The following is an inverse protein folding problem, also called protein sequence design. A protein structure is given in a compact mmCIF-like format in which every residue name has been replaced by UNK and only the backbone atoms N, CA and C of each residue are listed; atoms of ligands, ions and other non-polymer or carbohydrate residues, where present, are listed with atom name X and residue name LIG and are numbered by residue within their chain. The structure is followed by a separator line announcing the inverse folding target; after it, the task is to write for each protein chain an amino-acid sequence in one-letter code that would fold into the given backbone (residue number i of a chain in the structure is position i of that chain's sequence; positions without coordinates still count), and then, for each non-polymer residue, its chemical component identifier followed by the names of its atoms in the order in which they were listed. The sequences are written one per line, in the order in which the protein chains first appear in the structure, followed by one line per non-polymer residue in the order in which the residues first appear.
data_IF_750600044284
#
_entry.id   IF_750600044284
#
_cell.length_a   1.000
_cell.length_b   1.000
_cell.length_c   1.000
_cell.angle_alpha   90.00
_cell.angle_beta   90.00
_cell.angle_gamma   90.00
#
_symmetry.space_group_name_H-M   'P 1'
#
loop_
_entity.id
_entity.type
_entity.pdbx_description
1 polymer ?
#
# COMPACT_ATOMS: atom_id res chain seq x y z
N UNK A 1 -23.13 47.53 -21.33
CA UNK A 1 -22.75 48.59 -20.10
C UNK A 1 -21.97 48.35 -18.78
N UNK A 2 -20.73 49.32 -18.65
CA UNK A 2 -19.85 49.31 -17.14
C UNK A 2 -21.06 50.08 -16.41
N UNK A 3 -20.57 49.86 -14.89
CA UNK A 3 -20.71 50.62 -13.98
C UNK A 3 -19.30 49.98 -12.99
N UNK A 4 -18.81 49.89 -12.10
CA UNK A 4 -17.35 50.90 -11.93
C UNK A 4 -16.53 50.44 -10.87
N UNK A 5 -15.90 51.65 -10.63
CA UNK A 5 -14.35 51.36 -9.93
C UNK A 5 -14.66 52.18 -8.43
N UNK A 6 -14.35 51.43 -7.02
CA UNK A 6 -14.05 52.61 -6.00
C UNK A 6 -12.84 51.91 -5.37
N UNK A 7 -11.53 52.66 -4.56
CA UNK A 7 -10.76 52.01 -3.89
C UNK A 7 -10.50 52.56 -2.74
N UNK A 8 -10.14 52.01 -1.65
CA UNK A 8 -9.89 52.37 -0.51
C UNK A 8 -8.48 51.77 0.45
N UNK A 9 -8.15 52.69 1.29
CA UNK A 9 -6.74 51.64 1.87
C UNK A 9 -5.86 52.14 2.89
N UNK A 10 -5.34 51.19 3.15
CA UNK A 10 -4.19 52.10 4.03
C UNK A 10 -3.77 51.92 5.88
N UNK A 11 -2.83 51.50 6.78
CA UNK A 11 -2.67 51.17 7.90
C UNK A 11 -1.71 52.16 8.73
N UNK A 12 -1.40 51.96 9.97
CA UNK A 12 -0.72 50.93 10.56
C UNK A 12 -0.22 51.26 11.74
N UNK A 13 -0.06 49.66 13.12
CA UNK A 13 1.41 49.91 13.97
C UNK A 13 1.49 48.56 13.98
N UNK A 14 2.77 48.65 14.08
CA UNK A 14 4.23 48.15 14.98
C UNK A 14 3.64 47.30 16.49
N UNK A 15 4.84 46.84 16.52
CA UNK A 15 5.80 46.54 17.39
C UNK A 15 6.64 45.19 17.38
N UNK A 16 8.21 45.54 18.19
CA UNK A 16 9.01 45.11 18.76
C UNK A 16 9.86 44.21 18.40
N UNK A 17 11.21 44.08 18.59
CA UNK A 17 12.29 42.70 18.70
C UNK A 17 12.85 42.68 19.69
N UNK A 18 12.94 41.09 20.10
CA UNK A 18 13.94 40.66 21.04
C UNK A 18 14.51 39.23 20.33
N UNK A 19 15.56 38.14 20.46
CA UNK A 19 16.62 38.73 20.08
C UNK A 19 17.57 37.89 21.45
N UNK A 20 18.06 37.31 21.45
CA UNK A 20 19.10 36.55 22.63
C UNK A 20 18.64 35.28 23.23
N UNK A 21 18.81 34.27 23.47
CA UNK A 21 20.64 34.29 24.36
C UNK A 21 20.88 32.48 23.54
N UNK A 22 22.08 32.19 23.51
CA UNK A 22 22.88 30.97 23.01
C UNK A 22 23.85 30.94 24.30
N UNK A 23 23.12 29.27 24.69
CA UNK A 23 23.75 28.71 25.81
C UNK A 23 24.24 27.50 25.44
N UNK A 24 25.78 27.48 25.14
CA UNK A 24 26.90 26.30 25.13
C UNK A 24 26.67 25.83 26.77
N UNK A 25 26.71 24.52 27.19
CA UNK A 25 27.55 23.84 28.52
C UNK A 25 28.04 22.79 27.75
N UNK A 26 29.54 22.64 27.76
CA UNK A 26 30.85 21.49 27.98
C UNK A 26 31.40 21.35 28.85
N UNK A 27 31.93 20.48 29.27
CA UNK A 27 32.91 19.75 30.29
C UNK A 27 31.65 18.71 30.65
N UNK A 28 31.90 17.55 31.58
CA UNK A 28 33.86 17.00 31.20
C UNK A 28 33.75 15.61 31.96
N UNK A 29 34.54 15.09 31.14
CA UNK A 29 35.35 13.94 32.18
C UNK A 29 36.31 14.15 33.64
N UNK A 30 35.92 13.57 34.38
CA UNK A 30 37.34 12.98 34.96
C UNK A 30 37.92 11.52 35.07
N UNK A 31 39.49 11.36 34.77
CA UNK A 31 39.87 10.32 34.99
C UNK A 31 40.69 9.88 36.45
N UNK A 32 40.68 9.40 37.04
CA UNK A 32 41.63 8.90 37.43
C UNK A 32 40.87 7.54 38.81
N UNK A 33 41.47 6.66 39.26
CA UNK A 33 42.92 6.49 39.65
C UNK A 33 43.23 4.88 40.63
N UNK A 34 44.34 4.38 40.52
CA UNK A 34 44.38 2.93 40.27
C UNK A 34 44.97 2.33 41.82
N UNK A 35 44.89 1.33 42.81
CA UNK A 35 45.87 1.06 43.49
C UNK A 35 45.70 -1.18 43.53
N UNK A 36 46.77 -1.30 42.58
CA UNK A 36 47.72 -2.12 43.85
C UNK A 36 47.43 -3.41 44.58
N UNK A 37 48.52 -4.19 43.55
CA UNK A 37 48.53 -5.73 44.45
C UNK A 37 47.54 -6.67 44.04
N UNK A 38 47.96 -7.87 44.16
CA UNK A 38 49.11 -8.82 43.78
C UNK A 38 49.25 -10.31 44.37
N UNK A 39 49.39 -11.84 43.91
CA UNK A 39 49.94 -12.54 44.40
C UNK A 39 50.20 -13.37 43.33
N UNK A 40 51.46 -14.35 43.67
CA UNK A 40 51.92 -15.27 42.21
C UNK A 40 50.98 -16.84 41.63
N UNK A 41 51.64 -17.05 40.97
CA UNK A 41 50.71 -18.39 40.24
C UNK A 41 51.61 -18.98 38.96
N UNK A 42 53.30 -19.19 38.97
CA UNK A 42 53.56 -19.78 38.22
C UNK A 42 53.54 -21.16 37.81
N UNK A 43 52.92 -21.91 36.31
CA UNK A 43 53.90 -22.90 35.55
C UNK A 43 53.29 -22.95 34.08
N UNK A 44 54.73 -23.21 33.16
CA UNK A 44 54.67 -24.08 31.92
C UNK A 44 53.13 -24.27 31.24
N UNK A 45 53.57 -24.03 29.94
CA UNK A 45 53.72 -24.57 28.21
C UNK A 45 54.49 -25.86 28.41
N UNK A 46 54.12 -26.74 27.71
CA UNK A 46 55.14 -27.14 26.65
C UNK A 46 53.75 -27.35 25.46
N UNK A 47 54.68 -27.98 24.38
CA UNK A 47 54.28 -27.55 23.13
C UNK A 47 54.11 -28.82 22.28
N UNK A 48 53.71 -28.52 20.78
CA UNK A 48 54.06 -29.68 19.24
C UNK A 48 52.97 -30.27 19.50
N UNK A 49 52.68 -30.50 18.42
CA UNK A 49 51.68 -32.35 18.23
C UNK A 49 51.29 -31.88 16.45
N UNK A 50 51.59 -32.90 15.21
CA UNK A 50 51.40 -33.12 14.07
C UNK A 50 49.65 -33.36 13.75
N UNK A 51 49.56 -33.11 12.45
CA UNK A 51 48.10 -34.05 11.69
C UNK A 51 48.76 -35.65 11.85
N UNK A 52 47.76 -36.21 10.97
CA UNK A 52 47.78 -36.77 9.83
C UNK A 52 46.36 -37.00 8.95
N UNK A 53 46.56 -37.33 7.93
CA UNK A 53 45.38 -36.92 6.77
C UNK A 53 44.58 -38.47 6.64
N UNK A 54 43.30 -38.26 6.18
CA UNK A 54 42.78 -38.82 5.23
C UNK A 54 41.76 -40.09 5.41
N UNK A 55 40.54 -39.93 5.15
CA UNK A 55 39.82 -41.22 4.07
C UNK A 55 38.84 -40.62 3.60
N UNK A 56 38.73 -41.19 2.06
CA UNK A 56 38.07 -40.55 1.22
C UNK A 56 36.19 -41.45 1.33
N UNK A 57 35.22 -41.08 1.32
CA UNK A 57 34.01 -41.87 0.89
C UNK A 57 33.06 -40.80 -0.32
N UNK A 58 33.35 -41.42 -1.43
CA UNK A 58 32.77 -40.55 -2.77
C UNK A 58 31.16 -41.32 -2.81
N UNK A 59 30.58 -39.87 -2.55
CA UNK A 59 29.06 -40.68 -2.91
C UNK A 59 28.32 -39.17 -4.06
N UNK A 60 27.77 -39.43 -4.80
CA UNK A 60 27.70 -39.15 -6.58
C UNK A 60 26.72 -37.69 -5.87
N UNK A 61 26.35 -36.89 -6.91
CA UNK A 61 25.95 -35.51 -7.15
C UNK A 61 24.27 -35.91 -7.77
N UNK A 62 23.12 -35.39 -7.11
CA UNK A 62 22.08 -35.36 -7.97
C UNK A 62 21.79 -33.70 -7.92
N UNK A 63 21.34 -33.20 -8.81
CA UNK A 63 21.17 -32.03 -9.06
C UNK A 63 19.85 -31.21 -8.53
N UNK A 64 19.63 -31.16 -7.16
CA UNK A 64 18.43 -30.17 -6.84
C UNK A 64 18.66 -28.86 -6.64
N UNK A 65 18.42 -28.08 -7.59
CA UNK A 65 18.22 -27.08 -8.14
C UNK A 65 17.99 -26.46 -6.65
N UNK A 66 18.46 -25.53 -6.08
CA UNK A 66 18.56 -24.59 -4.56
C UNK A 66 17.36 -23.48 -4.74
N UNK A 67 16.36 -23.64 -4.66
CA UNK A 67 15.42 -22.36 -4.84
C UNK A 67 15.50 -21.45 -4.29
N UNK A 68 16.19 -20.09 -5.06
CA UNK A 68 17.07 -18.42 -4.25
C UNK A 68 16.62 -17.89 -3.56
N UNK A 69 16.58 -18.22 -2.11
CA UNK A 69 16.35 -17.62 -0.96
C UNK A 69 16.86 -16.22 -0.96
N UNK A 70 17.78 -16.14 -2.00
CA UNK A 70 18.79 -15.11 -1.50
C UNK A 70 18.81 -13.25 -1.94
N UNK A 71 17.18 -13.17 -1.85
CA UNK A 71 16.56 -11.32 -1.76
C UNK A 71 16.96 -10.89 -0.24
N UNK A 72 16.75 -11.54 0.49
CA UNK A 72 16.27 -11.08 1.99
C UNK A 72 18.15 -10.86 2.76
N UNK A 73 18.62 -11.28 2.72
CA UNK A 73 19.59 -12.01 3.89
C UNK A 73 21.22 -10.37 3.91
N UNK A 74 20.89 -9.78 2.73
CA UNK A 74 22.24 -8.96 2.48
C UNK A 74 22.12 -7.39 3.08
N UNK A 75 21.13 -6.99 3.66
CA UNK A 75 21.53 -5.75 4.46
C UNK A 75 21.48 -6.05 5.61
N UNK A 76 20.95 -7.02 6.32
CA UNK A 76 21.65 -7.15 8.16
C UNK A 76 23.15 -7.55 8.26
N UNK A 77 23.92 -6.81 8.42
CA UNK A 77 24.59 -7.34 8.98
C UNK A 77 24.63 -8.23 10.57
N UNK A 78 25.38 -9.53 10.47
CA UNK A 78 24.40 -10.86 11.52
C UNK A 78 25.30 -10.22 13.41
N UNK A 79 24.21 -9.10 13.52
CA UNK A 79 23.81 -9.18 14.99
C UNK A 79 22.72 -9.70 15.23
N UNK A 80 23.82 -10.49 16.79
CA UNK A 80 23.07 -11.68 17.41
C UNK A 80 21.64 -11.03 18.30
N UNK A 81 20.71 -10.54 17.21
CA UNK A 81 19.47 -10.33 17.99
C UNK A 81 18.83 -11.63 18.96
N UNK A 82 18.39 -10.85 20.13
CA UNK A 82 17.78 -11.41 21.38
C UNK A 82 16.04 -12.10 20.60
N UNK A 83 16.00 -13.29 21.61
CA UNK A 83 14.49 -13.32 20.61
C UNK A 83 13.55 -12.24 20.75
N UNK A 84 13.41 -11.23 21.73
CA UNK A 84 12.70 -10.25 21.57
C UNK A 84 12.71 -9.28 20.50
N UNK A 85 13.95 -8.80 19.82
CA UNK A 85 14.21 -8.05 18.86
C UNK A 85 13.72 -8.83 17.23
N UNK A 86 13.32 -10.23 17.23
CA UNK A 86 13.28 -10.93 16.21
C UNK A 86 11.50 -10.68 15.91
N UNK A 87 11.20 -10.55 17.68
CA UNK A 87 10.11 -10.64 17.53
C UNK A 87 9.38 -9.13 17.32
N UNK A 88 9.56 -8.40 17.64
CA UNK A 88 9.18 -6.89 17.72
C UNK A 88 9.55 -6.77 16.08
N UNK A 89 10.43 -7.51 15.47
CA UNK A 89 10.77 -7.21 13.63
C UNK A 89 9.42 -8.19 13.32
N UNK A 90 9.41 -8.88 13.61
CA UNK A 90 8.00 -10.03 13.33
C UNK A 90 6.77 -9.21 13.16
N UNK A 91 6.53 -8.61 14.66
CA UNK A 91 5.38 -7.93 14.77
C UNK A 91 5.29 -6.62 13.86
N UNK A 92 6.53 -5.55 13.51
CA UNK A 92 6.37 -4.38 12.70
C UNK A 92 5.94 -4.85 11.19
N UNK A 93 6.47 -5.96 10.79
CA UNK A 93 6.14 -6.33 9.22
C UNK A 93 4.88 -6.81 9.76
N UNK A 94 4.44 -7.69 10.28
CA UNK A 94 2.68 -8.44 10.53
C UNK A 94 1.56 -7.37 10.06
N UNK A 95 1.51 -6.36 11.19
CA UNK A 95 0.41 -4.99 11.00
C UNK A 95 0.69 -4.48 9.54
N UNK A 96 1.89 -4.33 8.75
CA UNK A 96 1.95 -3.74 7.49
C UNK A 96 1.76 -4.28 6.59
N UNK A 97 1.50 -5.85 6.56
CA UNK A 97 1.22 -6.85 5.70
C UNK A 97 -0.55 -7.36 5.97
N UNK A 98 -0.96 -6.85 6.81
CA UNK A 98 -2.13 -7.20 7.37
C UNK A 98 -3.35 -6.03 6.90
N UNK A 99 -2.91 -4.48 6.99
CA UNK A 99 -3.35 -3.13 6.66
C UNK A 99 -3.59 -3.51 5.33
N UNK A 100 -1.97 -4.05 4.84
CA UNK A 100 -2.59 -4.00 2.91
C UNK A 100 -3.83 -4.79 2.60
N UNK A 101 -3.61 -6.18 3.44
CA UNK A 101 -4.82 -7.34 2.98
C UNK A 101 -5.90 -6.62 3.34
N UNK A 102 -6.00 -6.34 4.36
CA UNK A 102 -7.78 -5.58 4.48
C UNK A 102 -7.82 -4.44 3.62
N UNK A 103 -7.04 -3.61 2.99
CA UNK A 103 -6.80 -2.82 1.74
C UNK A 103 -7.44 -3.67 0.97
N UNK A 104 -6.46 -4.30 0.31
CA UNK A 104 -7.15 -5.33 -1.04
C UNK A 104 -8.72 -5.87 -0.63
N UNK A 105 -8.92 -6.74 0.52
CA UNK A 105 -10.05 -7.62 0.31
C UNK A 105 -11.33 -6.45 0.52
N UNK A 106 -11.07 -5.07 0.95
CA UNK A 106 -12.01 -4.01 1.17
C UNK A 106 -12.34 -3.53 -0.50
N UNK A 107 -11.60 -3.88 -1.07
CA UNK A 107 -11.30 -3.60 -3.06
C UNK A 107 -12.37 -4.65 -3.60
N UNK A 108 -11.94 -6.55 -3.24
CA UNK A 108 -12.68 -6.85 -3.47
C UNK A 108 -13.55 -6.81 -3.02
N UNK A 109 -14.56 -6.81 -1.99
CA UNK A 109 -15.71 -6.27 -1.49
C UNK A 109 -16.20 -5.45 -2.00
N UNK A 110 -15.41 -4.14 -1.97
CA UNK A 110 -16.26 -2.91 -2.94
C UNK A 110 -16.86 -3.10 -4.66
N UNK A 111 -15.89 -4.35 -5.01
CA UNK A 111 -16.41 -4.74 -6.48
C UNK A 111 -17.49 -5.70 -6.33
N UNK A 112 -17.88 -6.37 -5.44
CA UNK A 112 -18.45 -7.62 -5.18
C UNK A 112 -19.88 -6.95 -5.20
N UNK A 113 -19.83 -5.35 -4.22
CA UNK A 113 -20.97 -5.24 -4.06
C UNK A 113 -21.88 -4.24 -4.96
N UNK A 114 -20.53 -3.20 -5.76
CA UNK A 114 -21.29 -2.40 -7.09
C UNK A 114 -21.39 -3.08 -8.54
N UNK A 115 -21.16 -4.50 -9.06
CA UNK A 115 -20.89 -5.44 -9.97
C UNK A 115 -21.73 -6.35 -9.90
N UNK A 116 -22.48 -7.13 -8.30
CA UNK A 116 -22.69 -8.06 -8.70
C UNK A 116 -24.02 -7.72 -7.39
N UNK A 117 -23.72 -7.61 -6.34
CA UNK A 117 -24.50 -7.62 -5.49
C UNK A 117 -25.88 -6.86 -5.75
N UNK A 118 -25.37 -5.46 -6.07
CA UNK A 118 -26.51 -4.25 -6.50
C UNK A 118 -26.92 -4.20 -7.86
N UNK A 119 -26.56 -5.29 -8.69
CA UNK A 119 -27.61 -5.74 -9.88
C UNK A 119 -28.36 -6.88 -9.75
N UNK A 120 -28.55 -7.87 -8.65
CA UNK A 120 -29.21 -9.05 -8.10
C UNK A 120 -30.01 -8.62 -7.22
N UNK A 121 -29.83 -7.53 -5.89
CA UNK A 121 -30.23 -7.52 -4.76
C UNK A 121 -31.69 -6.61 -4.55
N UNK A 122 -32.86 -7.14 -4.53
CA UNK A 122 -34.15 -5.76 -3.80
C UNK A 122 -33.51 -4.53 -3.34
N UNK A 123 -33.45 -3.36 -4.26
CA UNK A 123 -33.02 -2.02 -4.08
C UNK A 123 -33.77 -1.56 -3.23
N UNK A 124 -35.26 -1.71 -2.67
CA UNK A 124 -35.65 -1.56 -1.44
C UNK A 124 -35.60 -2.00 -0.09
N UNK A 125 -35.07 -3.34 -0.25
CA UNK A 125 -34.32 -3.81 0.82
C UNK A 125 -33.94 -2.92 1.55
N UNK A 126 -33.60 -2.86 3.08
CA UNK A 126 -32.97 -2.80 4.63
C UNK A 126 -31.47 -2.89 4.65
N UNK A 127 -31.43 -4.29 3.51
CA UNK A 127 -29.79 -5.40 3.80
C UNK A 127 -29.30 -4.09 2.30
N UNK A 128 -29.93 -3.95 1.31
CA UNK A 128 -29.49 -3.00 0.49
C UNK A 128 -28.86 -1.95 0.60
N UNK A 129 -29.86 -1.15 1.31
CA UNK A 129 -29.17 0.46 2.17
C UNK A 129 -28.10 -0.16 3.04
N UNK A 130 -28.26 -0.71 3.69
CA UNK A 130 -26.77 -1.08 4.60
C UNK A 130 -25.51 -1.49 3.86
N UNK A 131 -25.84 -2.30 2.71
CA UNK A 131 -24.54 -2.29 1.72
C UNK A 131 -23.99 -1.37 0.97
N UNK A 132 -25.24 -0.57 0.74
CA UNK A 132 -24.66 0.69 -0.57
C UNK A 132 -24.14 1.15 0.93
N UNK A 133 -24.41 1.88 2.24
CA UNK A 133 -23.65 2.78 3.04
C UNK A 133 -22.39 2.33 3.71
N UNK A 134 -22.08 1.09 2.92
CA UNK A 134 -20.68 -0.16 3.30
C UNK A 134 -20.11 0.54 2.01
N UNK A 135 -20.22 0.02 0.55
CA UNK A 135 -19.94 0.56 -0.48
C UNK A 135 -19.28 2.13 -0.78
N UNK A 136 -20.14 3.11 -0.32
CA UNK A 136 -19.97 4.26 -0.61
C UNK A 136 -18.99 4.60 0.85
N UNK A 137 -18.98 3.61 1.48
CA UNK A 137 -17.40 3.90 2.86
C UNK A 137 -16.29 3.73 2.07
N UNK A 138 -16.51 2.13 1.79
CA UNK A 138 -15.74 1.28 0.94
C UNK A 138 -14.85 2.15 -0.08
N UNK A 139 -15.56 2.85 -1.23
CA UNK A 139 -16.01 4.14 -1.78
C UNK A 139 -14.31 5.22 -1.37
N UNK A 140 -14.81 5.73 -0.21
CA UNK A 140 -14.15 6.61 -0.02
C UNK A 140 -12.28 6.33 0.66
N UNK A 141 -12.35 5.12 1.91
CA UNK A 141 -10.74 4.76 2.46
C UNK A 141 -10.49 3.96 1.86
N UNK A 142 -10.99 3.01 0.73
CA UNK A 142 -9.85 1.75 0.41
C UNK A 142 -8.66 2.25 -0.47
N UNK A 143 -8.50 3.20 -1.27
CA UNK A 143 -7.50 3.60 -2.24
C UNK A 143 -6.61 4.41 -0.90
N UNK A 144 -7.45 5.55 -0.41
CA UNK A 144 -6.23 6.20 0.73
C UNK A 144 -5.53 5.45 1.21
N UNK A 145 -6.23 4.77 2.05
CA UNK A 145 -5.09 3.53 2.86
C UNK A 145 -4.20 2.81 2.08
N UNK A 146 -4.47 2.43 0.64
CA UNK A 146 -3.48 1.13 0.05
C UNK A 146 -2.04 2.36 -0.59
N UNK A 147 -2.74 3.34 -0.65
CA UNK A 147 -1.44 4.42 -1.35
C UNK A 147 -0.91 4.98 -0.22
N UNK A 148 -1.39 5.52 0.95
CA UNK A 148 -0.58 5.52 2.09
C UNK A 148 0.71 4.63 2.32
N UNK A 149 -0.48 3.08 2.61
CA UNK A 149 0.34 1.94 2.84
C UNK A 149 1.76 2.06 1.62
N UNK A 150 1.45 2.07 0.63
CA UNK A 150 2.68 2.21 -0.56
C UNK A 150 3.74 3.16 -0.33
N UNK A 151 3.30 4.35 -0.13
CA UNK A 151 4.02 5.91 0.16
C UNK A 151 4.49 5.24 1.29
N UNK A 152 4.12 4.90 2.13
CA UNK A 152 5.25 3.83 3.54
C UNK A 152 6.10 3.14 3.22
N UNK A 153 5.53 1.94 2.39
CA UNK A 153 6.87 1.33 2.19
C UNK A 153 7.98 1.38 1.37
N UNK A 154 7.88 2.89 0.38
CA UNK A 154 8.67 3.60 -0.85
C UNK A 154 9.53 4.45 -0.19
N UNK A 155 9.18 5.14 0.94
CA UNK A 155 9.58 6.38 1.99
C UNK A 155 11.48 6.38 1.85
N UNK A 156 12.19 5.20 2.02
CA UNK A 156 13.66 4.62 2.08
C UNK A 156 14.20 5.07 1.01
N UNK A 157 13.41 4.31 0.24
CA UNK A 157 13.99 4.71 -1.43
C UNK A 157 13.51 5.34 -2.22
N UNK A 158 12.38 6.20 -1.76
CA UNK A 158 12.31 7.77 -2.56
C UNK A 158 12.82 9.08 -2.25
N UNK A 159 13.48 8.96 -0.90
CA UNK A 159 13.85 10.00 -0.07
C UNK A 159 15.37 10.07 -0.73
N UNK A 160 16.03 8.96 -1.41
CA UNK A 160 17.50 8.76 -2.28
C UNK A 160 17.32 9.43 -3.23
N UNK A 161 16.11 10.09 -3.98
CA UNK A 161 16.04 10.50 -5.05
C UNK A 161 16.49 9.83 -6.22
N UNK A 162 16.02 10.05 -7.41
CA UNK A 162 16.47 9.52 -8.78
C UNK A 162 17.11 9.08 -8.99
N UNK A 163 18.90 9.21 -8.58
CA UNK A 163 19.81 8.53 -9.15
C UNK A 163 20.54 7.49 -8.34
N UNK A 164 19.63 7.47 -6.75
CA UNK A 164 20.10 6.30 -5.58
C UNK A 164 19.27 5.87 -5.31
N UNK A 165 17.49 6.21 -5.74
CA UNK A 165 16.78 5.74 -5.44
C UNK A 165 15.86 4.48 -5.51
N UNK A 166 14.61 4.02 -4.98
CA UNK A 166 13.89 2.97 -5.94
C UNK A 166 13.14 3.63 -7.00
N UNK A 167 13.00 5.08 -7.40
CA UNK A 167 12.19 5.61 -7.63
C UNK A 167 11.96 4.74 -9.28
N UNK A 168 13.22 4.42 -10.08
CA UNK A 168 13.11 4.13 -11.39
C UNK A 168 13.00 2.61 -11.29
N UNK A 169 13.30 1.29 -10.29
CA UNK A 169 12.79 0.46 -10.20
C UNK A 169 11.44 0.08 -9.88
N UNK A 170 10.44 1.29 -9.32
CA UNK A 170 9.52 0.85 -8.75
C UNK A 170 8.34 1.41 -10.26
N UNK A 171 8.74 2.50 -10.28
CA UNK A 171 8.24 3.32 -11.99
C UNK A 171 8.08 1.58 -12.90
N UNK A 172 9.34 1.08 -13.65
CA UNK A 172 9.67 -0.06 -14.00
C UNK A 172 8.62 -1.41 -14.02
N UNK A 173 8.69 -1.60 -12.31
CA UNK A 173 8.60 -2.58 -12.14
C UNK A 173 6.72 -2.30 -12.45
N UNK A 174 6.20 -1.50 -11.41
CA UNK A 174 4.74 -0.99 -11.58
C UNK A 174 4.25 -1.35 -13.16
N UNK A 175 5.24 -0.29 -14.09
CA UNK A 175 4.38 -0.10 -15.24
C UNK A 175 4.19 -1.24 -16.02
N UNK A 176 5.48 -2.52 -16.47
CA UNK A 176 5.75 -3.63 -16.61
C UNK A 176 4.14 -4.68 -16.44
N UNK A 177 3.93 -5.19 -14.60
CA UNK A 177 3.01 -5.61 -14.87
C UNK A 177 1.78 -4.88 -15.10
N UNK A 178 1.65 -2.90 -14.82
CA UNK A 178 0.32 -2.93 -15.85
C UNK A 178 -0.33 -3.47 -17.29
N UNK A 179 1.01 -3.19 -17.98
CA UNK A 179 1.00 -3.50 -19.25
C UNK A 179 0.62 -4.78 -19.52
N UNK A 180 1.65 -5.64 -18.96
CA UNK A 180 1.26 -7.10 -19.16
C UNK A 180 -0.44 -7.22 -18.88
N UNK A 181 -0.65 -6.71 -17.51
CA UNK A 181 -2.05 -6.85 -17.00
C UNK A 181 -3.16 -6.03 -18.08
N UNK A 182 -2.97 -5.06 -18.81
CA UNK A 182 -3.92 -4.78 -19.59
C UNK A 182 -4.49 -5.21 -20.83
N UNK A 183 -2.93 -6.29 -20.91
CA UNK A 183 -2.79 -7.24 -22.51
C UNK A 183 -3.81 -8.54 -21.84
N UNK A 184 -3.91 -9.03 -20.88
CA UNK A 184 -4.07 -9.80 -20.74
C UNK A 184 -5.84 -9.54 -20.49
N UNK A 185 -6.01 -8.43 -19.58
CA UNK A 185 -7.82 -8.23 -19.63
C UNK A 185 -8.05 -7.96 -20.71
N UNK A 186 -7.39 -7.23 -21.66
CA UNK A 186 -8.41 -7.05 -23.36
C UNK A 186 -8.57 -8.65 -23.45
N UNK A 187 -8.01 -9.37 -23.67
CA UNK A 187 -8.06 -10.72 -24.27
C UNK A 187 -9.22 -11.48 -23.95
N UNK A 188 -9.20 -11.59 -22.36
CA UNK A 188 -10.06 -11.89 -21.25
C UNK A 188 -11.51 -11.57 -21.45
N UNK A 189 -11.45 -9.99 -21.51
CA UNK A 189 -13.00 -9.91 -22.01
C UNK A 189 -13.28 -10.10 -23.10
N UNK A 190 -12.20 -9.78 -24.46
CA UNK A 190 -12.86 -10.26 -25.61
C UNK A 190 -13.12 -11.61 -25.76
N UNK A 191 -12.53 -12.70 -25.05
CA UNK A 191 -13.20 -14.21 -24.82
C UNK A 191 -14.24 -14.00 -23.78
N UNK A 192 -14.23 -13.02 -23.03
CA UNK A 192 -16.02 -13.37 -22.18
C UNK A 192 -17.08 -12.75 -22.94
N UNK A 193 -16.76 -12.31 -24.38
CA UNK A 193 -18.17 -11.73 -25.05
C UNK A 193 -19.49 -10.99 -24.08
N UNK A 194 -18.89 -10.03 -23.22
CA UNK A 194 -19.89 -9.29 -21.86
C UNK A 194 -19.40 -7.92 -22.81
N UNK A 195 -19.53 -7.68 -23.62
CA UNK A 195 -19.55 -5.78 -23.81
C UNK A 195 -20.18 -4.85 -22.35
N UNK A 196 -21.31 -5.81 -21.97
CA UNK A 196 -22.12 -4.84 -20.56
C UNK A 196 -21.06 -5.01 -19.66
N UNK A 197 -20.22 -5.71 -19.26
CA UNK A 197 -19.36 -6.11 -18.26
C UNK A 197 -18.97 -4.80 -17.96
N UNK A 198 -19.15 -4.00 -16.71
CA UNK A 198 -17.93 -2.89 -16.39
C UNK A 198 -16.33 -2.81 -16.06
N UNK A 199 -15.65 -1.68 -17.24
CA UNK A 199 -14.91 -1.64 -17.67
C UNK A 199 -13.93 -2.75 -18.37
N UNK A 200 -14.62 -3.26 -19.52
CA UNK A 200 -14.57 -3.76 -20.49
C UNK A 200 -13.67 -3.51 -21.55
N UNK A 201 -12.01 -3.98 -22.28
CA UNK A 201 -11.64 -3.61 -23.21
C UNK A 201 -12.39 -4.08 -24.70
N UNK A 202 -12.90 -3.86 -25.11
CA UNK A 202 -13.48 -4.39 -26.10
C UNK A 202 -12.87 -4.06 -27.64
N UNK A 203 -12.30 -2.90 -27.80
CA UNK A 203 -11.36 -2.81 -28.83
C UNK A 203 -9.98 -2.20 -28.67
N UNK A 204 -9.36 -1.83 -29.71
CA UNK A 204 -8.01 -2.05 -30.32
C UNK A 204 -7.37 -0.29 -29.62
N UNK A 205 -8.48 0.83 -30.20
CA UNK A 205 -8.59 1.90 -29.17
C UNK A 205 -8.70 2.25 -28.31
N UNK A 206 -9.11 1.48 -27.34
CA UNK A 206 -9.37 1.24 -25.75
C UNK A 206 -8.29 0.63 -24.90
N UNK A 207 -7.68 -0.83 -25.82
CA UNK A 207 -6.10 -0.71 -25.41
C UNK A 207 -5.21 -0.27 -25.42
N UNK A 208 -4.88 0.95 -26.60
CA UNK A 208 -4.05 1.45 -26.96
C UNK A 208 -3.92 3.02 -25.71
N UNK A 209 -5.45 3.27 -25.49
CA UNK A 209 -5.77 4.49 -24.36
C UNK A 209 -5.49 3.91 -23.28
N UNK A 210 -5.31 2.72 -22.92
CA UNK A 210 -4.77 2.50 -20.92
C UNK A 210 -3.38 2.89 -20.86
N UNK A 211 -2.14 2.53 -21.86
CA UNK A 211 -1.28 3.08 -22.35
C UNK A 211 -0.68 4.34 -21.84
N UNK A 212 -1.63 5.54 -21.67
CA UNK A 212 -1.93 6.46 -21.43
C UNK A 212 -3.04 7.07 -20.21
N UNK A 213 -4.27 6.76 -20.33
CA UNK A 213 -5.25 6.87 -19.39
C UNK A 213 -5.51 5.84 -19.00
N UNK A 214 -5.51 5.01 -17.98
CA UNK A 214 -5.61 3.78 -17.23
C UNK A 214 -7.68 3.82 -17.16
N UNK A 215 -8.20 3.32 -18.38
CA UNK A 215 -9.59 2.90 -17.80
C UNK A 215 -10.33 1.89 -16.75
N UNK A 216 -9.46 1.32 -16.62
CA UNK A 216 -10.20 -0.44 -15.88
C UNK A 216 -9.27 -0.06 -14.28
N UNK A 217 -10.00 -1.13 -13.89
CA UNK A 217 -9.03 -1.06 -12.02
C UNK A 217 -7.80 -1.32 -12.29
N UNK A 218 -7.09 -1.58 -13.22
CA UNK A 218 -5.16 -1.57 -13.02
C UNK A 218 -5.12 -0.60 -12.81
N UNK A 219 -5.91 1.07 -12.68
CA UNK A 219 -5.36 2.21 -12.37
C UNK A 219 -4.78 2.75 -11.38
N UNK A 220 -4.60 1.32 -10.25
CA UNK A 220 -3.82 1.50 -9.37
C UNK A 220 -2.39 1.10 -9.78
N UNK A 221 -2.13 0.30 -10.55
CA UNK A 221 -0.49 -0.12 -10.90
C UNK A 221 0.04 1.04 -11.67
N UNK A 222 -1.04 1.94 -12.41
CA UNK A 222 -0.19 2.77 -12.80
C UNK A 222 -0.27 4.07 -12.36
N UNK A 223 -1.05 3.96 -11.08
CA UNK A 223 -0.49 5.52 -9.88
C UNK A 223 0.49 4.89 -9.36
N UNK A 224 1.04 3.66 -8.92
CA UNK A 224 2.12 3.26 -8.56
C UNK A 224 3.40 3.29 -9.16
N UNK A 225 3.01 3.48 -10.75
CA UNK A 225 3.95 3.84 -11.26
C UNK A 225 4.61 5.08 -11.46
N UNK A 226 3.35 6.13 -11.62
CA UNK A 226 3.75 7.17 -11.75
C UNK A 226 3.56 8.10 -10.39
N UNK A 227 3.33 8.29 -9.02
CA UNK A 227 3.23 9.06 -8.25
C UNK A 227 4.12 8.90 -7.75
N UNK A 228 5.85 7.42 -7.83
CA UNK A 228 7.20 7.26 -7.43
C UNK A 228 7.84 8.63 -8.45
N UNK A 229 7.57 9.15 -9.45
CA UNK A 229 8.16 9.16 -10.31
C UNK A 229 8.02 11.21 -10.17
N UNK A 230 6.21 11.24 -9.80
CA UNK A 230 6.00 13.08 -9.56
C UNK A 230 6.83 13.30 -8.21
N UNK A 231 6.67 12.38 -7.44
CA UNK A 231 7.05 13.20 -5.65
C UNK A 231 8.81 12.80 -6.03
N UNK A 232 9.31 12.85 -6.60
CA UNK A 232 10.73 12.66 -6.84
C UNK A 232 10.91 13.81 -7.85
N UNK A 233 10.45 14.21 -8.68
CA UNK A 233 10.50 15.46 -9.84
C UNK A 233 9.95 16.59 -8.74
N UNK A 234 9.14 16.55 -8.18
CA UNK A 234 8.55 17.74 -7.16
C UNK A 234 10.17 18.08 -6.28
N UNK A 235 10.21 17.01 -5.78
CA UNK A 235 11.60 17.03 -4.43
C UNK A 235 12.36 17.50 -5.13
N UNK A 236 13.35 17.02 -6.50
CA UNK A 236 13.86 18.13 -7.32
C UNK A 236 14.01 19.28 -7.88
N UNK A 237 12.94 19.61 -8.02
CA UNK A 237 12.26 20.98 -8.09
C UNK A 237 12.37 21.69 -6.03
N UNK A 238 13.11 21.02 -5.62
CA UNK A 238 12.89 21.52 -4.42
C UNK A 238 11.68 22.14 -3.50
N UNK A 239 10.59 21.68 -4.14
CA UNK A 239 9.00 21.70 -3.24
C UNK A 239 9.48 21.44 -1.84
N UNK A 240 9.32 22.05 -0.33
CA UNK A 240 8.67 21.54 0.19
C UNK A 240 8.13 20.61 0.59
N UNK A 241 8.30 19.46 2.03
CA UNK A 241 7.25 18.67 1.91
C UNK A 241 5.71 19.07 2.03
N UNK A 242 5.71 20.34 2.99
CA UNK A 242 4.04 21.03 2.70
C UNK A 242 3.65 21.56 1.67
N UNK A 243 4.95 22.47 0.56
CA UNK A 243 3.83 22.46 -0.04
C UNK A 243 3.80 21.20 -1.18
N UNK A 244 4.45 19.75 -1.21
CA UNK A 244 3.92 18.66 -1.99
C UNK A 244 2.26 18.66 -1.05
N UNK A 245 2.12 18.34 -0.10
CA UNK A 245 0.80 17.83 0.64
C UNK A 245 0.11 18.93 0.39
N UNK A 246 0.40 20.74 0.00
CA UNK A 246 -0.96 21.45 -0.08
C UNK A 246 -1.10 21.26 -1.78
N UNK A 247 -0.23 21.23 -2.68
CA UNK A 247 -0.48 21.10 -4.27
C UNK A 247 -1.13 19.67 -4.33
N UNK A 248 -1.19 17.98 -3.23
CA UNK A 248 -2.14 17.42 -3.21
C UNK A 248 -3.67 17.44 -2.66
N UNK A 249 -3.48 18.24 -2.00
CA UNK A 249 -4.71 18.54 -1.11
C UNK A 249 -5.55 19.33 -2.43
N UNK A 250 -4.98 20.70 -3.00
CA UNK A 250 -5.47 21.20 -4.15
C UNK A 250 -5.87 20.24 -4.81
N UNK A 251 -5.20 19.18 -5.53
CA UNK A 251 -5.50 18.27 -6.46
C UNK A 251 -6.55 17.17 -6.20
N UNK A 252 -6.89 16.91 -4.84
CA UNK A 252 -7.90 16.49 -4.39
C UNK A 252 -9.30 17.04 -4.46
N UNK A 253 -9.18 18.10 -4.20
CA UNK A 253 -10.08 18.98 -4.11
C UNK A 253 -11.07 19.33 -5.45
N UNK A 254 -9.56 19.71 -6.48
CA UNK A 254 -9.98 19.92 -7.70
C UNK A 254 -10.36 18.57 -8.56
N UNK A 255 -9.98 17.53 -8.24
CA UNK A 255 -10.71 16.18 -8.56
C UNK A 255 -12.02 15.96 -8.03
N UNK A 256 -12.24 15.96 -6.83
CA UNK A 256 -13.67 16.08 -6.80
C UNK A 256 -14.57 16.54 -7.04
N UNK A 257 -14.35 17.69 -8.10
CA UNK A 257 -15.41 18.85 -8.83
C UNK A 257 -15.03 18.70 -10.24
N UNK A 258 -14.25 17.98 -10.40
CA UNK A 258 -13.99 17.47 -11.94
C UNK A 258 -14.06 16.11 -12.91
N UNK A 259 -15.69 15.86 -12.60
CA UNK A 259 -16.19 14.51 -13.46
C UNK A 259 -15.62 14.48 -14.39
N UNK A 260 -14.68 14.20 -14.84
CA UNK A 260 -13.84 13.70 -15.96
C UNK A 260 -12.57 12.63 -16.09
N UNK A 261 -13.51 11.63 -17.13
CA UNK A 261 -12.67 10.73 -18.33
C UNK A 261 -11.62 9.90 -17.71
N UNK A 262 -12.03 8.75 -17.52
CA UNK A 262 -11.25 7.51 -17.88
C UNK A 262 -9.98 7.79 -16.11
N UNK A 263 -11.17 7.76 -14.99
CA UNK A 263 -9.82 7.44 -13.47
C UNK A 263 -9.09 8.84 -13.86
N UNK A 264 -9.12 9.79 -14.66
CA UNK A 264 -7.96 11.10 -14.26
C UNK A 264 -8.11 11.58 -12.73
N UNK A 265 -9.20 11.48 -12.58
CA UNK A 265 -9.79 12.51 -11.34
C UNK A 265 -9.43 11.65 -9.65
N UNK A 266 -9.61 10.01 -10.07
CA UNK A 266 -8.97 9.24 -8.95
C UNK A 266 -7.24 9.04 -8.82
N UNK A 267 -6.43 9.10 -10.06
CA UNK A 267 -5.28 9.46 -10.38
C UNK A 267 -4.68 10.82 -9.39
N UNK A 268 -5.73 11.59 -9.62
CA UNK A 268 -5.14 13.58 -8.97
C UNK A 268 -5.79 13.70 -7.59
N UNK A 269 -6.87 12.63 -7.19
CA UNK A 269 -7.20 12.77 -5.88
C UNK A 269 -6.43 12.30 -4.71
N UNK A 270 -6.03 11.01 -5.25
CA UNK A 270 -4.86 9.94 -4.33
C UNK A 270 -3.64 10.05 -4.20
N UNK A 271 -2.91 11.02 -5.19
CA UNK A 271 -1.61 11.14 -4.85
C UNK A 271 -1.42 11.73 -3.31
N UNK A 272 -2.03 12.14 -2.73
CA UNK A 272 -2.15 13.31 -1.71
C UNK A 272 -1.67 12.15 -0.74
N UNK A 273 -2.30 11.63 -0.43
CA UNK A 273 -2.28 9.96 0.40
C UNK A 273 -1.34 9.23 0.00
N UNK A 274 -0.65 8.77 -1.39
CA UNK A 274 0.60 8.68 -1.08
C UNK A 274 1.49 9.29 -0.49
N UNK A 275 1.55 10.44 -0.84
CA UNK A 275 2.67 11.65 -0.68
C UNK A 275 2.83 11.19 1.48
N UNK A 276 1.80 11.83 1.68
CA UNK A 276 1.38 11.38 3.09
C UNK A 276 1.88 9.98 3.77
N UNK A 277 1.70 9.11 3.41
CA UNK A 277 2.29 8.22 3.53
C UNK A 277 4.41 7.76 3.21
N UNK A 278 4.76 8.67 1.95
CA UNK A 278 6.07 8.77 2.15
C UNK A 278 7.03 10.22 3.19
N UNK A 279 6.04 10.88 3.13
CA UNK A 279 6.32 12.32 4.01
C UNK A 279 6.24 11.83 5.48
N UNK A 280 5.10 11.54 5.66
CA UNK A 280 4.27 10.57 7.22
C UNK A 280 4.91 9.41 7.87
N UNK A 281 5.37 8.69 6.87
CA UNK A 281 6.04 7.39 7.49
C UNK A 281 6.02 7.25 8.77
N UNK A 282 7.17 7.82 9.43
CA UNK A 282 7.23 7.63 10.66
C UNK A 282 5.95 8.14 11.99
N UNK A 283 5.56 9.39 11.43
CA UNK A 283 3.87 9.08 12.18
C UNK A 283 3.17 8.14 11.47
N UNK A 284 2.41 7.77 10.59
CA UNK A 284 1.74 6.44 10.62
C UNK A 284 2.66 5.07 11.40
N UNK A 285 3.93 5.00 11.54
CA UNK A 285 4.61 3.81 12.17
C UNK A 285 4.24 4.03 13.83
N UNK A 286 3.81 5.09 14.19
CA UNK A 286 3.72 5.32 15.86
C UNK A 286 2.04 5.23 16.05
N UNK A 287 0.79 5.14 15.17
CA UNK A 287 -0.46 4.42 15.45
C UNK A 287 -0.04 3.00 15.14
N UNK A 288 0.77 2.22 14.91
CA UNK A 288 1.10 0.88 14.74
C UNK A 288 0.85 -0.19 16.54
N UNK A 289 1.46 0.98 17.33
CA UNK A 289 1.34 1.06 18.75
C UNK A 289 0.02 1.77 19.53
N UNK A 290 -1.21 1.09 19.29
CA UNK A 290 -2.12 1.48 19.81
C UNK A 290 -2.55 1.80 20.79
N UNK A 291 -2.35 2.60 21.55
CA UNK A 291 -2.94 3.39 22.98
C UNK A 291 -4.25 3.72 22.61
N UNK A 292 -4.87 4.07 23.56
CA UNK A 292 -6.70 4.11 23.64
C UNK A 292 -6.79 5.73 22.66
N UNK A 293 -6.22 6.38 23.14
CA UNK A 293 -6.14 7.84 22.49
C UNK A 293 -5.70 8.21 20.80
N UNK A 294 -4.88 7.06 20.66
CA UNK A 294 -4.18 6.77 19.38
C UNK A 294 -5.19 5.93 18.25
N UNK A 295 -6.15 5.34 19.10
CA UNK A 295 -7.17 4.73 18.51
C UNK A 295 -8.68 5.99 18.38
N UNK A 296 -8.56 6.17 19.47
CA UNK A 296 -10.24 7.54 19.89
C UNK A 296 -10.59 8.12 18.78
N UNK A 297 -8.79 8.88 19.04
CA UNK A 297 -9.10 10.66 18.12
C UNK A 297 -9.10 10.02 16.39
N UNK A 298 -8.31 9.44 15.53
CA UNK A 298 -8.49 8.98 14.66
C UNK A 298 -9.96 8.91 13.89
N UNK A 299 -10.81 7.86 15.27
CA UNK A 299 -11.93 7.34 15.14
C UNK A 299 -12.91 8.70 15.59
N UNK A 300 -12.80 9.13 16.00
CA UNK A 300 -13.80 10.20 16.37
C UNK A 300 -13.57 10.99 15.63
N UNK A 301 -12.61 11.72 14.76
CA UNK A 301 -12.53 12.54 14.11
C UNK A 301 -13.12 11.76 12.50
N UNK A 302 -12.98 10.46 12.59
CA UNK A 302 -13.76 9.88 10.97
C UNK A 302 -15.30 9.68 11.03
N UNK A 303 -15.63 9.49 12.32
CA UNK A 303 -17.20 9.21 12.91
C UNK A 303 -17.72 10.80 12.77
N UNK A 304 -17.19 11.84 13.42
CA UNK A 304 -17.95 13.19 13.11
C UNK A 304 -17.52 13.51 12.10
N UNK A 305 -16.72 13.16 10.72
CA UNK A 305 -16.80 13.34 9.30
C UNK A 305 -17.43 12.94 8.77
N UNK A 306 -17.98 11.38 8.55
CA UNK A 306 -18.98 10.63 8.22
C UNK A 306 -20.50 11.00 8.39
N UNK A 307 -20.70 11.16 9.64
CA UNK A 307 -22.15 12.19 10.37
C UNK A 307 -22.34 13.58 9.77
N UNK A 308 -21.21 14.67 9.97
CA UNK A 308 -20.97 15.67 9.67
C UNK A 308 -21.06 15.74 8.07
N UNK A 309 -20.53 14.99 7.05
CA UNK A 309 -20.39 14.76 5.85
C UNK A 309 -22.10 14.44 4.88
N UNK A 310 -22.84 13.98 5.65
CA UNK A 310 -24.58 13.30 5.29
C UNK A 310 -25.46 14.72 5.90
N UNK A 311 -24.69 15.85 6.94
CA UNK A 311 -26.10 17.13 7.05
C UNK A 311 -25.13 17.98 6.25
N UNK A 312 -24.67 18.39 5.52
CA UNK A 312 -23.32 19.77 5.42
C UNK A 312 -23.26 19.25 3.27
N UNK A 313 -23.54 19.84 2.68
CA UNK A 313 -23.51 20.17 1.08
C UNK A 313 -22.27 20.80 0.61
N UNK A 314 -22.31 20.92 -0.51
CA UNK A 314 -21.05 21.90 -1.07
C UNK A 314 -19.60 21.45 -0.26
N UNK A 315 -18.82 22.99 -0.59
CA UNK A 315 -17.46 22.91 -0.13
C UNK A 315 -17.45 22.13 1.62
N UNK A 316 -18.54 22.24 2.29
CA UNK A 316 -18.08 21.88 3.98
C UNK A 316 -18.25 20.18 3.51
N UNK A 317 -19.63 19.62 2.80
CA UNK A 317 -19.38 18.09 2.08
C UNK A 317 -17.99 17.56 2.19
N UNK A 318 -17.47 18.53 0.87
CA UNK A 318 -15.83 17.96 0.30
C UNK A 318 -15.31 17.59 1.41
N UNK A 319 -14.92 18.70 2.33
CA UNK A 319 -14.02 18.97 3.38
C UNK A 319 -14.32 17.77 4.35
N UNK A 320 -15.40 17.64 4.71
CA UNK A 320 -15.87 16.21 5.35
C UNK A 320 -15.28 14.76 4.95
N UNK A 321 -15.41 14.86 3.20
CA UNK A 321 -15.06 13.23 2.16
C UNK A 321 -13.59 13.48 2.41
N UNK A 322 -12.84 14.84 2.60
CA UNK A 322 -11.14 14.42 2.49
C UNK A 322 -10.76 14.30 4.29
N UNK A 323 -11.34 14.57 5.05
CA UNK A 323 -11.07 14.39 6.39
C UNK A 323 -11.60 12.69 6.62
N UNK A 324 -12.54 12.50 6.26
CA UNK A 324 -13.10 10.79 6.17
C UNK A 324 -11.82 9.72 5.68
N UNK A 325 -11.30 10.35 4.21
CA UNK A 325 -10.58 9.59 3.86
C UNK A 325 -9.11 9.64 4.12
N UNK A 326 -8.40 10.97 4.95
CA UNK A 326 -7.21 11.34 5.52
C UNK A 326 -7.03 10.51 7.42
N UNK A 327 -8.52 10.85 7.89
CA UNK A 327 -8.66 9.74 9.08
C UNK A 327 -8.65 8.06 8.95
N UNK A 328 -9.01 7.75 7.87
CA UNK A 328 -9.55 6.42 8.02
C UNK A 328 -7.32 5.91 7.26
N UNK A 329 -6.58 6.68 7.54
CA UNK A 329 -5.55 5.76 7.37
C UNK A 329 -4.92 5.48 8.73
N UNK A 330 -4.50 6.36 9.51
CA UNK A 330 -4.63 6.19 10.66
C UNK A 330 -5.10 5.38 11.37
N UNK A 331 -6.33 5.12 11.02
CA UNK A 331 -7.52 3.97 11.56
C UNK A 331 -7.12 2.62 11.61
N UNK A 332 -7.16 2.55 10.14
CA UNK A 332 -6.49 1.17 9.50
C UNK A 332 -5.58 0.75 10.05
N UNK A 333 -4.07 2.08 10.24
CA UNK A 333 -3.10 0.69 10.95
C UNK A 333 -3.56 0.54 12.45
N UNK A 334 -4.00 1.38 13.23
CA UNK A 334 -4.21 1.21 15.00
C UNK A 334 -5.49 -0.15 14.65
N UNK A 335 -6.24 -0.66 13.83
CA UNK A 335 -6.99 -1.58 14.21
C UNK A 335 -6.61 -3.07 13.53
N UNK A 336 -5.50 -2.69 12.39
CA UNK A 336 -4.66 -3.64 12.05
C UNK A 336 -3.31 -4.00 12.87
N UNK A 337 -3.08 -3.01 13.49
CA UNK A 337 -2.36 -3.66 14.93
C UNK A 337 -2.79 -3.94 15.99
N UNK A 338 -4.08 -3.54 16.52
CA UNK A 338 -5.32 -4.58 17.08
C UNK A 338 -5.05 -5.81 16.94
N UNK A 339 -5.63 -5.93 15.90
CA UNK A 339 -5.95 -7.69 15.32
C UNK A 339 -4.74 -8.16 15.31
N UNK A 340 -3.60 -7.86 15.22
CA UNK A 340 -2.15 -8.42 14.93
C UNK A 340 -2.02 -8.94 16.34
N UNK A 341 -2.90 -8.23 17.71
CA UNK A 341 -2.35 -9.05 18.96
C UNK A 341 -2.81 -10.08 19.01
N UNK A 342 -4.11 -10.41 18.13
CA UNK A 342 -4.37 -12.02 18.00
C UNK A 342 -3.76 -12.82 17.38
N UNK A 343 -2.88 -14.06 17.58
CA UNK A 343 -2.22 -14.55 16.89
C UNK A 343 -2.86 -15.43 15.32
N UNK A 344 -4.13 -16.09 15.83
CA UNK A 344 -4.09 -16.38 14.52
C UNK A 344 -4.68 -15.57 12.90
N UNK A 345 -5.28 -14.21 13.01
CA UNK A 345 -5.48 -12.79 12.51
C UNK A 345 -4.20 -12.46 11.88
N UNK A 346 -3.47 -12.41 12.77
CA UNK A 346 -2.04 -11.97 12.49
C UNK A 346 -1.77 -12.67 11.78
N UNK A 347 -1.30 -13.85 11.68
CA UNK A 347 -0.92 -15.24 10.90
C UNK A 347 -1.65 -14.97 9.54
N UNK A 348 -3.08 -14.98 9.58
CA UNK A 348 -4.08 -14.87 7.88
C UNK A 348 -3.96 -13.66 7.70
N UNK A 349 -3.88 -12.45 8.43
CA UNK A 349 -3.85 -11.29 7.11
C UNK A 349 -2.58 -10.79 6.73
N UNK A 350 -1.38 -11.34 7.37
CA UNK A 350 -0.29 -11.24 7.03
C UNK A 350 0.44 -12.49 5.76
N UNK A 351 -0.28 -13.44 5.93
CA UNK A 351 -0.29 -14.36 4.78
C UNK A 351 -1.66 -13.77 3.70
N UNK A 352 -2.35 -13.15 4.10
CA UNK A 352 -2.95 -12.39 2.53
C UNK A 352 -2.19 -11.29 2.09
N UNK A 353 -1.65 -10.59 3.19
CA UNK A 353 -1.21 -8.99 3.04
C UNK A 353 0.15 -9.50 2.04
N UNK A 354 1.05 -10.89 2.31
CA UNK A 354 1.94 -11.06 1.05
C UNK A 354 1.68 -11.40 -0.03
N UNK A 355 1.17 -11.48 -0.32
CA UNK A 355 0.20 -12.01 -1.80
C UNK A 355 -1.34 -11.11 -2.12
N UNK A 356 -1.29 -9.90 -1.90
CA UNK A 356 -2.23 -8.93 -2.66
C UNK A 356 -2.41 -8.87 -3.63
N UNK A 357 -1.23 -8.94 -4.55
CA UNK A 357 -0.92 -8.62 -6.07
C UNK A 357 -1.79 -9.30 -7.16
N UNK A 358 -1.85 -11.28 -6.53
CA UNK A 358 -2.62 -12.06 -7.32
C UNK A 358 -4.36 -11.37 -7.15
N UNK A 359 -4.84 -11.59 -5.95
CA UNK A 359 -5.96 -10.90 -5.32
C UNK A 359 -6.65 -9.67 -6.06
N UNK A 360 -5.54 -8.77 -6.01
CA UNK A 360 -5.93 -7.27 -6.71
C UNK A 360 -6.10 -7.81 -8.04
N UNK A 361 -5.53 -8.64 -9.03
CA UNK A 361 -5.61 -8.41 -10.14
C UNK A 361 -6.47 -9.43 -10.85
N UNK A 362 -6.78 -10.83 -9.80
CA UNK A 362 -7.96 -11.88 -10.33
C UNK A 362 -9.14 -11.33 -9.75
N UNK A 363 -9.16 -10.92 -9.08
CA UNK A 363 -10.97 -10.13 -8.71
C UNK A 363 -11.73 -9.61 -9.82
N UNK A 364 -11.49 -8.99 -10.98
CA UNK A 364 -12.49 -9.00 -12.35
C UNK A 364 -12.13 -9.71 -12.97
N UNK A 365 -11.42 -10.50 -13.27
CA UNK A 365 -11.68 -11.76 -14.27
C UNK A 365 -12.41 -12.78 -13.57
N UNK A 366 -12.22 -13.17 -12.30
CA UNK A 366 -13.37 -13.86 -11.57
C UNK A 366 -14.91 -13.20 -11.25
N UNK A 367 -14.90 -11.92 -11.16
CA UNK A 367 -16.36 -11.45 -11.32
C UNK A 367 -17.00 -11.12 -12.55
N UNK A 368 -15.75 -11.50 -13.64
CA UNK A 368 -16.83 -11.40 -14.88
C UNK A 368 -17.07 -12.96 -15.49
N UNK A 369 -16.38 -13.84 -14.94
CA UNK A 369 -16.57 -15.41 -14.94
C UNK A 369 -17.83 -15.35 -13.53
N UNK A 370 -17.90 -14.63 -13.21
CA UNK A 370 -19.02 -15.11 -12.15
C UNK A 370 -20.65 -14.28 -12.37
N UNK A 371 -20.14 -13.02 -13.17
CA UNK A 371 -21.45 -12.61 -13.96
C UNK A 371 -22.57 -13.40 -15.21
N UNK A 372 -21.38 -14.62 -15.55
CA UNK A 372 -22.17 -15.39 -16.62
C UNK A 372 -23.28 -15.97 -15.98
N UNK A 373 -23.00 -16.45 -14.47
CA UNK A 373 -24.04 -17.65 -13.79
C UNK A 373 -24.48 -16.30 -12.97
N UNK A 374 -24.54 -15.53 -12.08
CA UNK A 374 -25.29 -14.39 -11.59
C UNK A 374 -25.14 -13.25 -11.99
N UNK A 375 -26.22 -12.95 -12.71
CA UNK A 375 -27.02 -11.98 -13.46
C UNK A 375 -28.24 -11.64 -13.09
N UNK A 376 -28.90 -10.65 -13.47
CA UNK A 376 -30.31 -10.27 -13.21
C UNK A 376 -31.67 -11.35 -13.22
N UNK A 377 -31.08 -12.23 -14.78
CA UNK A 377 -32.38 -12.90 -15.18
C UNK A 377 -32.28 -14.26 -14.22
N UNK A 378 -31.14 -14.20 -13.07
CA UNK A 378 -31.17 -15.70 -12.35
C UNK A 378 -32.02 -15.58 -11.36
N UNK A 379 -33.05 -16.10 -11.49
CA UNK A 379 -34.02 -16.66 -10.64
C UNK A 379 -33.27 -17.44 -9.53
N UNK A 380 -33.12 -18.43 -9.35
CA UNK A 380 -32.34 -18.55 -8.68
C UNK A 380 -31.30 -17.73 -7.66
N UNK A 381 -30.52 -17.19 -7.92
CA UNK A 381 -30.13 -15.97 -7.27
C UNK A 381 -30.67 -14.53 -6.44
N UNK A 382 -31.71 -14.33 -7.78
CA UNK A 382 -32.60 -13.44 -6.99
C UNK A 382 -33.82 -13.54 -6.22
N UNK A 383 -34.38 -15.21 -5.81
CA UNK A 383 -35.07 -15.90 -5.13
C UNK A 383 -34.51 -16.03 -3.54
N UNK A 384 -32.81 -16.18 -3.73
CA UNK A 384 -32.05 -16.83 -2.97
C UNK A 384 -31.69 -14.92 -2.06
N UNK A 385 -31.92 -14.24 -2.50
CA UNK A 385 -31.15 -12.86 -1.92
C UNK A 385 -32.51 -12.24 -1.36
N UNK A 386 -33.97 -12.24 -1.76
CA UNK A 386 -35.17 -12.05 -0.85
C UNK A 386 -34.73 -12.25 0.11
N UNK A 387 -34.14 -13.83 0.71
CA UNK A 387 -33.92 -13.76 2.12
C UNK A 387 -32.30 -13.37 3.15
N UNK A 388 -33.02 -11.90 3.69
CA UNK A 388 -32.15 -11.17 4.32
C UNK A 388 -30.86 -11.68 4.43
N UNK A 389 -31.17 -12.64 5.44
CA UNK A 389 -29.15 -13.46 5.86
C UNK A 389 -28.61 -14.13 4.32
N UNK A 390 -29.47 -14.18 3.51
CA UNK A 390 -28.41 -14.30 2.41
C UNK A 390 -28.13 -13.33 1.65
N UNK A 391 -28.44 -12.18 1.65
CA UNK A 391 -28.63 -11.01 1.32
C UNK A 391 -27.26 -10.59 2.29
N UNK A 392 -27.41 -10.43 3.57
CA UNK A 392 -26.01 -10.11 4.55
C UNK A 392 -24.66 -10.63 3.96
N UNK A 393 -25.26 -12.19 4.22
CA UNK A 393 -24.07 -13.24 3.69
C UNK A 393 -23.55 -13.06 2.91
N UNK A 394 -23.92 -13.02 1.47
CA UNK A 394 -23.73 -12.48 0.22
C UNK A 394 -23.04 -12.42 -0.79
N UNK A 395 -22.10 -11.02 -0.12
CA UNK A 395 -21.24 -10.19 -0.47
C UNK A 395 -19.84 -10.41 0.33
N UNK A 396 -20.04 -11.36 1.50
CA UNK A 396 -18.58 -11.63 2.71
C UNK A 396 -18.29 -12.68 1.72
N UNK A 397 -19.54 -13.77 1.84
CA UNK A 397 -19.11 -15.07 1.01
C UNK A 397 -18.35 -15.11 -0.23
N UNK A 398 -19.24 -14.25 -1.35
CA UNK A 398 -18.55 -14.48 -2.66
C UNK A 398 -17.00 -13.30 -2.89
N UNK A 399 -17.21 -12.51 -1.86
CA UNK A 399 -15.35 -12.28 -1.06
C UNK A 399 -14.54 -12.94 -1.26
N UNK A 400 -14.82 -13.82 -0.09
CA UNK A 400 -13.94 -15.00 0.34
C UNK A 400 -13.70 -16.03 -0.51
N UNK A 401 -14.40 -16.28 -1.53
CA UNK A 401 -14.34 -17.42 -2.50
C UNK A 401 -14.29 -16.43 -3.78
N UNK A 402 -13.52 -15.40 -4.07
CA UNK A 402 -12.99 -14.97 -5.21
C UNK A 402 -11.32 -14.57 -4.57
N UNK A 403 -11.32 -14.49 -3.23
CA UNK A 403 -9.74 -14.47 -2.84
C UNK A 403 -9.27 -15.86 -2.37
N UNK A 404 -10.09 -16.61 -2.26
CA UNK A 404 -9.63 -17.66 -2.51
C UNK A 404 -9.01 -18.60 -3.50
N UNK A 405 -10.26 -18.49 -4.09
CA UNK A 405 -9.78 -18.89 -5.81
C UNK A 405 -8.47 -18.55 -6.46
N UNK A 406 -8.67 -17.35 -6.28
CA UNK A 406 -7.35 -16.06 -6.69
C UNK A 406 -5.50 -16.48 -6.05
N UNK A 407 -6.16 -16.93 -4.82
CA UNK A 407 -4.66 -17.43 -4.07
C UNK A 407 -4.82 -19.09 -4.40
N UNK A 408 -5.57 -19.70 -4.54
CA UNK A 408 -5.60 -21.19 -5.32
C UNK A 408 -4.58 -21.04 -6.79
N UNK A 409 -5.35 -20.07 -7.44
CA UNK A 409 -4.37 -20.01 -8.53
C UNK A 409 -3.38 -19.35 -9.18
N UNK A 410 -2.99 -18.34 -7.57
CA UNK A 410 -1.44 -18.15 -7.74
C UNK A 410 -0.65 -19.46 -7.05
N UNK A 411 -1.22 -20.36 -6.30
CA UNK A 411 -0.16 -21.65 -6.05
C UNK A 411 -0.70 -22.34 -7.27
N UNK A 412 -1.26 -22.89 -7.96
CA UNK A 412 -1.06 -23.39 -9.03
C UNK A 412 -0.16 -22.37 -10.56
N UNK A 413 0.05 -21.58 -10.47
CA UNK A 413 0.52 -20.84 -11.58
C UNK A 413 2.29 -20.87 -10.88
N UNK A 414 2.59 -20.83 -9.92
CA UNK A 414 3.80 -20.84 -8.87
C UNK A 414 4.38 -22.08 -8.93
N UNK A 415 3.96 -22.94 -9.64
CA UNK A 415 4.53 -24.21 -10.31
C UNK A 415 5.14 -24.39 -12.03
N UNK A 416 4.64 -23.24 -12.29
CA UNK A 416 5.51 -23.15 -14.05
C UNK A 416 6.65 -22.50 -13.72
N UNK A 417 7.94 -22.33 -14.05
CA UNK A 417 8.96 -22.09 -14.11
C UNK A 417 9.02 -20.32 -14.96
N UNK A 418 8.98 -19.29 -14.35
CA UNK A 418 9.25 -18.41 -14.94
C UNK A 418 8.08 -17.08 -14.23
N UNK A 419 6.70 -17.49 -13.63
CA UNK A 419 5.68 -16.17 -13.04
C UNK A 419 5.96 -15.33 -13.95
N UNK A 420 5.53 -14.85 -14.91
CA UNK A 420 5.46 -13.82 -15.80
C UNK A 420 4.41 -13.10 -15.60
N UNK A 421 3.39 -13.78 -15.09
CA UNK A 421 2.30 -13.00 -14.44
C UNK A 421 2.42 -12.39 -13.52
N UNK A 422 2.80 -12.69 -12.72
CA UNK A 422 3.27 -11.57 -11.19
C UNK A 422 4.71 -11.26 -10.54
N UNK A 423 5.45 -11.83 -11.59
CA UNK A 423 6.95 -11.34 -11.29
C UNK A 423 7.52 -10.39 -12.69
N UNK A 424 8.36 -9.27 -12.15
CA UNK A 424 8.93 -9.08 -13.03
C UNK A 424 10.65 -9.35 -13.60
N UNK A 425 10.74 -9.70 -14.76
CA UNK A 425 11.89 -10.39 -15.22
C UNK A 425 12.90 -9.71 -14.61
N UNK A 426 14.04 -10.85 -14.01
CA UNK A 426 15.32 -9.95 -13.40
C UNK A 426 16.21 -9.30 -14.00
N UNK A 427 16.36 -9.36 -15.90
CA UNK A 427 17.20 -7.98 -16.56
C UNK A 427 16.45 -7.02 -16.40
N UNK A 428 15.12 -6.88 -16.14
CA UNK A 428 14.31 -4.99 -16.59
C UNK A 428 14.78 -4.88 -15.44
N UNK A 429 14.40 -5.73 -13.87
CA UNK A 429 15.29 -4.90 -12.68
C UNK A 429 16.80 -4.81 -12.11
N UNK A 430 17.68 -5.28 -13.09
CA UNK A 430 18.76 -5.29 -13.34
C UNK A 430 19.36 -3.79 -13.85
N UNK A 431 18.40 -3.78 -14.90
CA UNK A 431 19.18 -2.05 -15.40
C UNK A 431 18.12 -0.77 -14.82
N UNK A 432 17.75 -1.60 -14.05
CA UNK A 432 17.33 0.06 -13.38
C UNK A 432 17.51 0.03 -11.25
N UNK A 433 18.98 -0.53 -11.54
CA UNK A 433 19.00 -0.63 -10.26
C UNK A 433 20.37 0.32 -10.39
N UNK A 434 20.33 1.34 -8.80
CA UNK A 434 21.59 2.51 -9.23
C UNK A 434 23.05 1.67 -9.02
N UNK A 435 23.51 1.91 -10.03
CA UNK A 435 24.97 1.82 -9.91
C UNK A 435 25.57 1.60 -8.66
N UNK A 436 26.14 0.43 -8.08
CA UNK A 436 27.03 0.66 -7.18
C UNK A 436 28.34 1.55 -7.04
N UNK A 437 27.78 2.70 -6.35
CA UNK A 437 29.44 3.10 -6.66
C UNK A 437 30.83 2.34 -5.67
N UNK A 438 31.84 2.22 -6.83
CA UNK A 438 32.25 1.60 -6.21
C UNK A 438 32.99 1.34 -5.17
N UNK A 439 33.35 1.08 -4.01
CA UNK A 439 34.53 1.02 -2.66
C UNK A 439 35.76 0.66 -3.47
N UNK A 440 36.58 1.61 -4.31
CA UNK A 440 37.55 2.13 -4.70
C UNK A 440 38.54 1.78 -3.22
N UNK A 441 38.81 0.91 -2.87
CA UNK A 441 40.01 0.50 -1.66
C UNK A 441 41.23 1.70 -1.94
N UNK A 442 41.19 2.52 -0.54
CA UNK A 442 43.05 3.43 -0.72
C UNK A 442 43.17 2.44 0.09
#
# INVERSE_FOLDING_TARGET
MRPAITTGGSPPRSISRSRTRRVRRSCGSPRSGGSTAGADGANRRPARGRTPRAATANRRRAPHVAFSATHRALILGRVTTGSGDALVARERLAWIDTTRGLGVLAVVLFHVLIWSFATVADPGSSVAALWDQVGGSLGRIRMPILFALAGLLAQSGLLRGWRRGSARVRLVSNYYLYAVWVVLYAVFFALLARPDFPHSIDSLDRVLLQFVFPTTTLWFLFALALYPLVLVLLRALRVPWWGILLLGTAAWFLATNLRVILFGDALLANFVFFALGVLGAEQLRRFSRPGVLVLLVPLGVFLVAVVGGRVVDGAAGQIAGFVVSASAIPLAVACAALLCRWAPAARVGSAIGRRTLPIYLLQVPLLGLWSLVANPDAAWLTGLLEKPVAALLYPLVLTAAIVALSLGIRRALALIPGDPLFTVPAPLVALTRPARAGRHAG
#
